data_IF_156682747751
#
_entry.id   IF_156682747751
#
_cell.length_a   1.000
_cell.length_b   1.000
_cell.length_c   1.000
_cell.angle_alpha   90.00
_cell.angle_beta   90.00
_cell.angle_gamma   90.00
#
_symmetry.space_group_name_H-M   'P 1'
#
loop_
_entity.id
_entity.type
_entity.pdbx_description
1 polymer ?
#
# COMPACT_ATOMS: atom_id res chain seq x y z
N UNK A 1 19.32 -6.56 -1.76
CA UNK A 1 18.88 -5.51 -0.82
C UNK A 1 19.91 -4.54 0.00
N UNK A 2 20.23 -5.13 0.52
CA UNK A 2 21.00 -4.03 1.36
C UNK A 2 22.13 -3.40 0.95
N UNK A 3 22.88 -3.64 0.10
CA UNK A 3 23.42 -3.21 -0.78
C UNK A 3 23.08 -1.49 -1.48
N UNK A 4 22.27 -1.86 -2.07
CA UNK A 4 21.20 -0.77 -2.90
C UNK A 4 20.41 0.06 -1.73
N UNK A 5 20.43 -0.74 -0.61
CA UNK A 5 19.83 0.84 0.36
C UNK A 5 21.01 1.78 1.22
N UNK A 6 21.98 1.03 1.64
CA UNK A 6 23.06 1.52 1.96
C UNK A 6 23.64 2.49 0.61
N UNK A 7 24.26 2.64 -0.65
CA UNK A 7 24.18 3.11 -1.49
C UNK A 7 23.50 3.97 -2.20
N UNK A 8 22.28 5.04 -1.54
CA UNK A 8 21.38 5.87 -1.78
C UNK A 8 21.42 7.02 -1.28
N UNK A 9 21.66 7.97 -2.19
CA UNK A 9 21.66 9.38 -1.84
C UNK A 9 20.24 10.46 -2.34
N UNK A 10 19.66 10.75 -1.72
CA UNK A 10 19.49 11.02 -0.22
C UNK A 10 19.42 9.34 0.34
N UNK A 11 19.60 9.44 1.52
CA UNK A 11 19.48 7.87 2.39
C UNK A 11 18.07 7.50 2.43
N UNK A 12 17.48 6.36 2.24
CA UNK A 12 16.44 5.81 2.13
C UNK A 12 16.01 5.40 3.45
N UNK A 13 16.59 4.88 4.48
CA UNK A 13 16.31 4.99 5.81
C UNK A 13 15.41 6.36 6.24
N UNK A 14 14.56 5.70 7.53
CA UNK A 14 13.67 7.10 8.13
C UNK A 14 14.27 6.92 9.83
N UNK A 15 13.97 7.89 10.74
CA UNK A 15 14.30 7.74 12.15
C UNK A 15 13.19 6.78 12.81
N UNK A 16 12.22 7.06 12.32
CA UNK A 16 10.70 6.22 13.01
C UNK A 16 9.77 5.75 11.91
N UNK A 17 8.73 4.89 12.73
CA UNK A 17 7.75 4.38 11.64
C UNK A 17 6.81 5.90 11.17
N UNK A 18 6.62 6.65 11.71
CA UNK A 18 5.75 7.59 11.49
C UNK A 18 6.20 8.61 10.44
N UNK A 19 7.38 8.66 10.49
CA UNK A 19 8.12 9.04 9.13
C UNK A 19 8.38 8.26 7.82
N UNK A 20 8.67 7.19 8.09
CA UNK A 20 8.41 6.21 6.75
C UNK A 20 6.70 6.26 6.59
N UNK A 21 6.30 5.77 7.19
CA UNK A 21 4.73 6.22 6.80
C UNK A 21 4.39 6.89 5.75
N UNK A 22 4.97 8.59 6.09
CA UNK A 22 4.40 9.59 5.60
C UNK A 22 5.47 9.91 4.33
N UNK A 23 6.32 9.13 4.39
CA UNK A 23 6.94 8.53 3.14
C UNK A 23 6.40 8.26 2.41
N UNK A 24 5.49 6.96 2.61
CA UNK A 24 5.27 6.34 1.66
C UNK A 24 3.89 7.25 1.05
N UNK A 25 2.98 7.94 2.18
CA UNK A 25 2.06 8.26 0.98
C UNK A 25 1.92 9.76 0.48
N UNK A 26 3.10 10.40 0.54
CA UNK A 26 4.09 11.57 -0.05
C UNK A 26 4.43 11.43 -1.66
N UNK A 27 4.88 9.95 -1.62
CA UNK A 27 5.46 9.72 -2.63
C UNK A 27 4.67 9.26 -4.06
N UNK A 28 3.93 9.25 -4.14
CA UNK A 28 2.87 8.35 -4.76
C UNK A 28 3.36 7.24 -5.10
N UNK A 29 3.46 6.40 -4.93
CA UNK A 29 3.66 4.98 -5.07
C UNK A 29 5.56 4.84 -5.54
N UNK A 30 6.36 5.76 -5.30
CA UNK A 30 7.78 5.89 -6.17
C UNK A 30 8.56 5.56 -4.45
N UNK A 31 8.32 5.11 -3.35
CA UNK A 31 8.49 4.74 -2.35
C UNK A 31 8.20 3.55 -1.01
N UNK A 32 8.62 2.49 -1.37
CA UNK A 32 8.34 1.53 -0.33
C UNK A 32 8.84 1.22 1.02
N UNK A 33 8.01 1.14 1.91
CA UNK A 33 8.81 1.17 3.24
C UNK A 33 8.68 -0.12 4.18
N UNK A 34 9.58 -0.84 4.36
CA UNK A 34 9.71 -2.26 4.89
C UNK A 34 9.73 -1.91 6.49
N UNK A 35 8.90 -2.75 7.19
CA UNK A 35 8.24 -2.37 8.42
C UNK A 35 7.59 -3.89 8.57
N UNK A 36 7.27 -3.84 10.46
CA UNK A 36 7.23 -5.61 10.82
C UNK A 36 5.50 -5.38 10.36
N UNK A 37 5.20 -6.64 10.58
CA UNK A 37 4.06 -7.26 9.47
C UNK A 37 2.73 -6.64 11.01
N UNK A 38 3.42 -6.44 11.63
CA UNK A 38 2.33 -6.15 13.01
C UNK A 38 2.08 -4.78 12.75
N UNK A 39 2.87 -4.30 12.82
CA UNK A 39 2.74 -2.77 12.11
C UNK A 39 2.20 -2.03 11.10
N UNK A 40 2.23 -2.62 9.92
CA UNK A 40 1.73 -2.81 8.87
C UNK A 40 0.11 -2.71 8.54
N UNK A 41 0.25 -3.91 9.47
CA UNK A 41 -1.66 -4.82 9.67
C UNK A 41 -1.94 -3.75 10.31
N UNK A 42 -1.70 -2.92 11.46
CA UNK A 42 -2.07 -1.99 12.38
C UNK A 42 -2.42 -0.74 11.64
N UNK A 43 -1.20 -0.05 10.62
CA UNK A 43 -1.44 1.18 9.79
C UNK A 43 -2.10 0.98 9.01
N UNK A 44 -2.81 -0.48 8.22
CA UNK A 44 -3.73 -0.56 7.13
C UNK A 44 -5.38 -0.20 7.36
N UNK A 45 -5.44 -0.45 9.01
CA UNK A 45 -6.69 -0.50 9.34
C UNK A 45 -6.98 1.03 10.20
N UNK A 46 -6.08 1.92 9.56
CA UNK A 46 -5.82 3.40 10.22
C UNK A 46 -6.68 4.30 8.82
N UNK A 47 -7.28 5.87 9.19
CA UNK A 47 -7.72 6.47 8.42
C UNK A 47 -6.26 7.33 7.68
N UNK A 48 -5.81 7.27 6.11
CA UNK A 48 -7.16 7.63 5.29
C UNK A 48 -7.17 6.14 4.33
N UNK A 49 -6.77 4.75 4.99
CA UNK A 49 -6.63 3.88 4.67
C UNK A 49 -5.62 3.87 3.03
N UNK A 50 -4.91 4.57 3.24
CA UNK A 50 -4.10 4.39 1.83
C UNK A 50 -2.77 3.84 1.71
N UNK A 51 -2.54 3.04 2.76
CA UNK A 51 -1.26 2.09 2.81
C UNK A 51 -1.72 0.84 2.59
N UNK A 52 -1.13 -0.11 2.20
CA UNK A 52 -1.47 -1.84 1.53
C UNK A 52 -0.08 -2.34 2.02
N UNK A 53 -0.37 -3.39 2.98
CA UNK A 53 0.61 -4.77 2.35
C UNK A 53 0.35 -5.40 1.46
N UNK A 54 1.86 -5.53 0.98
CA UNK A 54 1.75 -6.41 -0.24
C UNK A 54 2.94 -7.97 0.07
N UNK A 55 2.80 -8.50 -0.67
CA UNK A 55 3.47 -9.82 -0.71
C UNK A 55 3.56 -10.89 0.42
N UNK A 56 4.21 -11.50 1.22
CA UNK A 56 4.23 -12.33 2.40
C UNK A 56 5.41 -12.03 3.15
N UNK A 57 5.20 -11.70 4.11
CA UNK A 57 6.26 -11.64 5.16
C UNK A 57 7.82 -12.01 4.66
N UNK A 58 8.99 -10.94 4.98
CA UNK A 58 9.85 -12.00 4.59
C UNK A 58 10.81 -12.80 5.83
N UNK A 59 10.16 -12.32 7.06
CA UNK A 59 10.71 -13.47 8.26
C UNK A 59 9.26 -13.68 9.11
N UNK A 60 9.23 -14.48 10.04
CA UNK A 60 8.74 -15.02 11.40
C UNK A 60 9.45 -14.52 12.41
N UNK A 61 9.18 -13.78 12.82
CA UNK A 61 9.64 -12.86 14.18
C UNK A 61 7.78 -12.63 15.33
N UNK A 62 8.61 -13.02 16.75
CA UNK A 62 7.51 -13.00 17.69
C UNK A 62 8.12 -12.02 18.88
N UNK A 63 6.98 -11.16 19.16
CA UNK A 63 7.57 -10.66 20.68
C UNK A 63 7.15 -11.22 21.71
N UNK A 64 7.81 -11.02 23.16
CA UNK A 64 8.34 -11.73 24.19
C UNK A 64 7.98 -10.66 24.86
N UNK A 65 7.96 -11.28 26.46
CA UNK A 65 7.92 -10.41 27.60
C UNK A 65 9.52 -10.61 28.24
N UNK A 66 10.24 -9.46 28.33
CA UNK A 66 12.12 -9.76 28.66
C UNK A 66 11.81 -9.30 29.88
N UNK A 67 12.42 -10.12 30.81
CA UNK A 67 12.59 -10.31 32.52
C UNK A 67 14.05 -10.22 32.45
N UNK A 68 14.53 -9.46 33.94
CA UNK A 68 15.98 -9.76 34.42
C UNK A 68 16.49 -11.39 34.40
N UNK A 69 17.56 -11.05 33.96
CA UNK A 69 18.30 -12.69 33.96
C UNK A 69 18.48 -13.43 35.31
N UNK A 70 17.89 -14.64 35.27
CA UNK A 70 18.04 -15.28 36.67
C UNK A 70 16.27 -14.99 37.77
N UNK A 71 15.88 -13.67 37.06
CA UNK A 71 14.49 -13.32 37.88
C UNK A 71 13.32 -14.39 38.32
N UNK A 72 12.96 -14.48 39.38
CA UNK A 72 11.63 -15.92 39.45
C UNK A 72 10.58 -15.84 38.99
N UNK A 73 10.46 -14.45 38.38
CA UNK A 73 8.94 -13.96 37.40
C UNK A 73 9.27 -15.00 36.10
N UNK A 74 10.53 -15.03 35.67
CA UNK A 74 10.68 -15.60 34.14
C UNK A 74 9.39 -16.99 33.94
N UNK A 75 9.43 -17.67 35.17
CA UNK A 75 8.66 -19.12 34.86
C UNK A 75 7.39 -18.98 35.01
N UNK A 76 7.09 -18.10 35.93
CA UNK A 76 5.62 -17.91 36.42
C UNK A 76 4.86 -16.57 35.23
N UNK A 77 5.41 -15.69 34.67
CA UNK A 77 5.14 -15.31 33.55
C UNK A 77 4.85 -16.03 32.36
N UNK A 78 5.70 -16.52 32.06
CA UNK A 78 5.82 -18.19 30.55
C UNK A 78 4.81 -18.46 31.22
N UNK A 79 4.20 -19.02 31.98
CA UNK A 79 3.53 -19.93 32.43
C UNK A 79 1.93 -19.38 31.88
N UNK A 80 1.85 -18.29 32.72
CA UNK A 80 0.91 -16.95 32.06
C UNK A 80 0.18 -16.82 31.10
N UNK A 81 1.55 -16.82 30.11
CA UNK A 81 1.42 -16.36 28.47
C UNK A 81 0.72 -17.85 28.18
N UNK A 82 1.31 -18.84 28.77
CA UNK A 82 0.72 -20.20 28.10
C UNK A 82 -0.60 -20.48 28.29
N UNK A 83 -1.31 -20.29 29.50
CA UNK A 83 -2.65 -20.07 29.73
C UNK A 83 -3.61 -19.20 28.85
N UNK A 84 -3.04 -17.92 29.04
CA UNK A 84 -3.89 -16.73 27.97
C UNK A 84 -3.89 -17.23 26.43
N UNK A 85 -2.85 -18.41 25.90
CA UNK A 85 -2.57 -18.20 24.63
C UNK A 85 -3.84 -19.90 24.17
N UNK A 86 -3.97 -20.72 25.26
CA UNK A 86 -4.25 -21.89 25.13
C UNK A 86 -6.04 -21.28 25.31
N UNK A 87 -5.86 -20.70 26.26
CA UNK A 87 -7.44 -19.78 26.19
C UNK A 87 -7.98 -19.20 25.09
N UNK A 88 -7.10 -18.55 24.04
CA UNK A 88 -7.36 -17.74 23.19
C UNK A 88 -7.67 -16.04 23.19
N UNK A 89 -6.85 -15.83 24.63
CA UNK A 89 -7.18 -14.26 25.00
C UNK A 89 -6.93 -13.46 24.42
N UNK A 90 -5.17 -14.00 24.33
CA UNK A 90 -4.55 -13.14 23.35
C UNK A 90 -5.21 -12.72 21.75
N UNK A 91 -5.49 -14.14 20.79
CA UNK A 91 -6.00 -13.04 19.92
C UNK A 91 -7.17 -12.48 19.91
N UNK A 92 -8.14 -12.69 21.11
CA UNK A 92 -9.41 -11.96 21.14
C UNK A 92 -8.88 -10.87 21.38
N UNK A 93 -7.60 -10.26 22.18
CA UNK A 93 -6.93 -8.76 22.04
C UNK A 93 -6.58 -8.54 21.04
N UNK A 94 -5.49 -9.06 20.21
CA UNK A 94 -5.58 -8.59 19.12
C UNK A 94 -6.60 -8.05 17.97
N UNK A 95 -6.99 -9.16 18.27
CA UNK A 95 -8.68 -8.54 16.91
C UNK A 95 -9.12 -7.70 17.69
N UNK A 96 -9.76 -7.01 19.16
CA UNK A 96 -9.84 -5.59 19.94
C UNK A 96 -9.44 -4.70 19.21
N UNK A 97 -7.88 -4.82 18.92
CA UNK A 97 -7.12 -3.54 18.77
C UNK A 97 -6.81 -3.14 17.63
N UNK A 98 -6.73 -4.42 16.56
CA UNK A 98 -6.23 -4.07 15.37
C UNK A 98 -7.81 -4.04 14.52
N UNK A 99 -8.73 -4.90 14.56
CA UNK A 99 -9.86 -4.83 13.63
C UNK A 99 -10.86 -4.40 13.97
N UNK A 100 -11.59 -4.56 15.75
CA UNK A 100 -12.88 -3.89 16.41
C UNK A 100 -12.59 -2.65 16.21
N UNK A 101 -11.31 -2.27 16.26
CA UNK A 101 -10.95 -0.94 16.63
C UNK A 101 -10.42 -0.26 15.10
N UNK A 102 -10.56 -0.98 14.08
CA UNK A 102 -10.08 -0.19 12.65
C UNK A 102 -10.90 1.09 12.30
N UNK A 103 -10.54 1.51 11.49
CA UNK A 103 -11.11 3.02 11.67
C UNK A 103 -11.18 3.00 9.57
N UNK A 104 -10.74 2.06 8.95
CA UNK A 104 -11.33 1.61 7.31
C UNK A 104 -12.14 0.30 8.05
N UNK A 105 -13.32 0.75 7.45
CA UNK A 105 -13.98 -0.60 6.91
C UNK A 105 -13.54 -1.44 6.05
N UNK A 106 -13.58 -2.70 6.40
CA UNK A 106 -13.31 -3.85 6.09
C UNK A 106 -13.65 -4.31 4.30
N UNK A 107 -13.75 -3.24 3.35
CA UNK A 107 -14.12 -2.97 2.13
C UNK A 107 -12.86 -2.73 1.89
N UNK A 108 -12.64 -2.97 0.63
CA UNK A 108 -13.15 -3.27 -0.66
C UNK A 108 -13.75 -1.31 -1.00
N UNK A 109 -13.22 -0.67 -0.94
CA UNK A 109 -13.81 0.78 -1.49
C UNK A 109 -14.32 -0.45 -2.69
N UNK A 110 -15.22 -0.82 -3.22
CA UNK A 110 -15.74 -1.35 -4.57
C UNK A 110 -15.84 0.36 -4.61
N UNK A 111 -15.12 0.37 -5.96
CA UNK A 111 -15.41 1.50 -6.31
C UNK A 111 -16.96 1.61 -7.19
N UNK A 112 -18.05 1.90 -5.82
CA UNK A 112 -19.15 2.22 -6.04
C UNK A 112 -19.40 3.60 -6.09
N UNK A 113 -18.25 4.06 -6.25
CA UNK A 113 -17.96 6.01 -7.24
C UNK A 113 -17.44 6.04 -8.59
N UNK A 114 -19.20 5.66 -8.84
CA UNK A 114 -19.71 5.76 -10.09
C UNK A 114 -18.60 4.87 -11.26
N UNK A 115 -19.34 4.40 -11.92
CA UNK A 115 -19.00 4.03 -13.57
C UNK A 115 -19.28 4.82 -14.42
N UNK A 116 -18.87 6.70 -14.10
CA UNK A 116 -19.21 7.88 -14.64
C UNK A 116 -17.86 7.46 -16.12
N UNK A 117 -18.24 7.31 -17.14
CA UNK A 117 -17.44 7.57 -18.26
C UNK A 117 -16.56 9.06 -18.11
N UNK A 118 -15.80 8.96 -17.14
CA UNK A 118 -14.55 10.12 -17.37
C UNK A 118 -14.09 10.42 -18.50
N UNK A 119 -14.12 11.75 -19.01
CA UNK A 119 -14.16 11.99 -20.24
C UNK A 119 -12.54 11.21 -20.60
N UNK A 120 -11.49 11.44 -19.51
CA UNK A 120 -10.58 10.75 -19.65
C UNK A 120 -9.83 9.45 -20.85
N UNK A 121 -11.24 8.77 -20.26
CA UNK A 121 -11.19 7.00 -20.89
C UNK A 121 -11.77 7.47 -22.24
N UNK A 122 -12.50 8.38 -22.50
CA UNK A 122 -13.25 8.58 -23.97
C UNK A 122 -12.33 9.24 -25.32
N UNK A 123 -11.70 9.94 -24.17
CA UNK A 123 -10.77 11.49 -25.07
C UNK A 123 -10.15 10.82 -26.84
N UNK A 124 -9.53 9.30 -26.13
CA UNK A 124 -8.72 8.53 -26.99
C UNK A 124 -9.74 8.43 -28.76
N UNK A 125 -11.09 8.61 -28.63
CA UNK A 125 -11.96 8.59 -29.28
C UNK A 125 -11.91 9.78 -30.33
N UNK A 126 -11.91 10.50 -29.71
CA UNK A 126 -11.55 12.30 -30.46
C UNK A 126 -10.76 12.14 -30.83
N UNK A 127 -9.63 11.87 -30.01
CA UNK A 127 -8.20 11.97 -31.11
C UNK A 127 -7.93 11.31 -31.69
N UNK A 128 -8.84 10.44 -32.43
CA UNK A 128 -8.76 9.34 -33.96
C UNK A 128 -9.91 9.83 -34.81
N UNK A 129 -10.82 10.59 -34.26
CA UNK A 129 -11.59 11.05 -34.95
C UNK A 129 -11.12 12.43 -35.82
N UNK A 130 -10.84 13.12 -35.40
CA UNK A 130 -9.88 14.65 -35.88
C UNK A 130 -8.71 13.83 -36.89
N UNK A 131 -7.79 13.20 -36.37
CA UNK A 131 -6.58 12.35 -37.17
C UNK A 131 -7.13 12.29 -38.42
N UNK A 132 -7.75 11.47 -38.44
CA UNK A 132 -8.52 11.03 -39.73
C UNK A 132 -9.28 11.94 -40.63
N UNK A 133 -9.65 13.09 -39.85
CA UNK A 133 -10.42 14.32 -40.71
C UNK A 133 -9.00 15.28 -41.10
N UNK A 134 -8.36 15.02 -40.39
CA UNK A 134 -7.25 16.06 -41.10
C UNK A 134 -6.28 15.40 -42.27
N UNK A 135 -5.99 14.00 -41.92
CA UNK A 135 -5.46 12.85 -43.02
C UNK A 135 -6.45 13.09 -44.24
N UNK A 136 -7.78 12.76 -44.37
CA UNK A 136 -8.78 12.64 -45.56
C UNK A 136 -8.66 14.38 -45.69
N UNK A 137 -8.43 15.21 -45.59
CA UNK A 137 -8.70 16.43 -45.98
C UNK A 137 -7.50 16.57 -46.66
N UNK A 138 -5.89 16.08 -46.27
CA UNK A 138 -5.22 16.03 -46.98
C UNK A 138 -4.72 15.28 -47.98
N UNK A 139 -5.27 14.33 -47.82
CA UNK A 139 -5.26 12.91 -48.99
C UNK A 139 -6.15 13.71 -50.07
N UNK A 140 -7.31 14.42 -50.16
CA UNK A 140 -8.10 15.09 -50.86
C UNK A 140 -7.63 16.06 -51.80
N UNK A 141 -6.65 17.10 -50.92
CA UNK A 141 -5.37 17.82 -51.33
C UNK A 141 -4.48 17.62 -52.06
N UNK A 142 -4.24 16.51 -52.02
CA UNK A 142 -3.03 15.66 -52.84
C UNK A 142 -3.24 14.90 -53.77
N UNK A 143 -4.39 14.30 -53.79
CA UNK A 143 -5.47 13.84 -55.19
C UNK A 143 -5.85 15.35 -56.28
N UNK A 144 -6.19 16.37 -55.75
CA UNK A 144 -6.50 17.72 -56.45
C UNK A 144 -5.13 18.17 -57.20
N UNK A 145 -4.09 18.33 -56.36
CA UNK A 145 -3.05 18.52 -56.81
C UNK A 145 -2.35 17.64 -57.86
N UNK A 146 -2.85 16.76 -58.03
CA UNK A 146 -1.77 15.23 -58.79
C UNK A 146 -2.72 15.57 -60.05
N UNK A 147 -4.23 15.61 -59.53
CA UNK A 147 -5.53 14.86 -60.97
C UNK A 147 -5.50 16.32 -61.71
N UNK A 148 -4.60 17.51 -61.10
CA UNK A 148 -5.13 19.15 -62.03
C UNK A 148 -3.82 19.14 -62.64
N UNK A 149 -2.74 18.76 -62.81
CA UNK A 149 -1.75 18.79 -63.48
C UNK A 149 -1.56 18.00 -64.35
#
# INVERSE_FOLDING_TARGET
MWRYMESQVPPVFVASYAEGIERVRSHKGRYAFLLEATANEYENTRKPCDTMKVGANLNSIGYGIATPFGSDWKDHINLAILALQERGELKKLENKWWYDRGQCDAGITVDGSSASLNLSKVAGIFYILMGGMVISMLAALGEFLIGVG
#
